data_IF_571013773171
#
_entry.id   IF_571013773171
#
_cell.length_a   1.000
_cell.length_b   1.000
_cell.length_c   1.000
_cell.angle_alpha   90.00
_cell.angle_beta   90.00
_cell.angle_gamma   90.00
#
_symmetry.space_group_name_H-M   'P 1'
#
loop_
_entity.id
_entity.type
_entity.pdbx_description
1 polymer ?
#
# COMPACT_ATOMS: atom_id res chain seq x y z
N UNK A 1 38.62 -48.41 7.14
CA UNK A 1 38.23 -46.92 6.55
C UNK A 1 37.56 -46.47 7.19
N UNK A 2 37.69 -44.80 8.01
CA UNK A 2 36.95 -44.37 8.70
C UNK A 2 36.62 -43.76 7.46
N UNK A 3 35.28 -43.41 7.16
CA UNK A 3 34.45 -42.13 6.54
C UNK A 3 34.71 -41.10 7.35
N UNK A 4 35.29 -39.99 6.37
CA UNK A 4 35.27 -38.79 6.36
C UNK A 4 34.24 -38.06 6.74
N UNK A 5 33.25 -38.07 7.64
CA UNK A 5 32.01 -36.90 7.55
C UNK A 5 32.70 -35.61 7.06
N UNK A 6 32.07 -34.73 6.06
CA UNK A 6 32.27 -33.76 5.55
C UNK A 6 31.54 -33.19 6.59
N UNK A 7 31.50 -32.44 7.37
CA UNK A 7 30.78 -31.60 8.20
C UNK A 7 30.73 -30.67 7.83
N UNK A 8 29.85 -29.89 7.02
CA UNK A 8 29.17 -28.65 6.18
C UNK A 8 29.94 -27.77 7.25
N UNK A 9 30.85 -26.93 6.98
CA UNK A 9 31.16 -25.56 7.54
C UNK A 9 29.63 -25.10 7.86
N UNK A 10 29.89 -24.65 9.72
CA UNK A 10 27.89 -24.04 9.73
C UNK A 10 28.43 -22.48 9.44
N UNK A 11 27.49 -21.84 8.32
CA UNK A 11 28.10 -20.13 8.37
C UNK A 11 28.12 -19.59 9.43
N UNK A 12 27.48 -19.45 10.22
CA UNK A 12 27.58 -19.03 11.56
C UNK A 12 28.90 -18.71 12.28
N UNK A 13 29.36 -19.52 11.70
CA UNK A 13 31.38 -20.15 11.96
C UNK A 13 32.55 -19.03 11.94
N UNK A 14 31.68 -18.07 10.51
CA UNK A 14 32.84 -17.11 10.19
C UNK A 14 32.70 -16.37 10.61
N UNK A 15 33.98 -14.99 10.71
CA UNK A 15 34.38 -14.07 11.17
C UNK A 15 32.63 -13.07 10.48
N UNK A 16 32.66 -12.04 11.39
CA UNK A 16 31.92 -11.48 10.88
C UNK A 16 32.21 -10.12 9.75
N UNK A 17 33.17 -10.12 9.50
CA UNK A 17 33.54 -9.93 8.24
C UNK A 17 32.73 -9.96 7.03
N UNK A 18 33.28 -11.89 6.82
CA UNK A 18 33.10 -12.27 5.97
C UNK A 18 31.57 -12.31 5.93
N UNK A 19 30.93 -12.22 7.41
CA UNK A 19 28.96 -11.90 7.04
C UNK A 19 29.15 -10.86 6.40
N UNK A 20 29.44 -9.77 6.70
CA UNK A 20 29.19 -8.02 6.08
C UNK A 20 29.67 -8.25 4.66
N UNK A 21 30.38 -9.02 3.93
CA UNK A 21 31.03 -8.81 2.67
C UNK A 21 30.29 -9.82 1.79
N UNK A 22 29.21 -10.95 2.52
CA UNK A 22 28.26 -11.51 1.81
C UNK A 22 26.98 -11.02 1.99
N UNK A 23 26.27 -10.28 2.52
CA UNK A 23 25.36 -9.50 3.03
C UNK A 23 25.89 -7.87 1.48
N UNK A 24 26.53 -7.59 1.62
CA UNK A 24 26.66 -6.63 0.64
C UNK A 24 26.87 -7.12 -0.79
N UNK A 25 26.85 -8.50 -0.76
CA UNK A 25 26.52 -8.93 -2.62
C UNK A 25 25.45 -9.54 -2.51
N UNK A 26 24.56 -9.43 -1.55
CA UNK A 26 23.19 -9.85 -1.50
C UNK A 26 22.45 -8.93 -2.20
N UNK A 27 20.92 -9.38 -3.15
CA UNK A 27 20.33 -7.74 -3.49
C UNK A 27 19.29 -8.03 -3.00
N UNK A 28 18.62 -7.10 -2.65
CA UNK A 28 17.69 -6.58 -0.99
C UNK A 28 16.49 -7.48 -0.46
N UNK A 29 16.07 -7.82 -1.93
CA UNK A 29 15.19 -9.21 -1.37
C UNK A 29 15.70 -10.12 -0.69
N UNK A 30 17.25 -10.64 -0.61
CA UNK A 30 17.65 -11.27 -0.10
C UNK A 30 18.47 -11.11 0.94
N UNK A 31 19.01 -10.10 1.47
CA UNK A 31 19.19 -9.15 2.83
C UNK A 31 18.06 -9.25 3.85
N UNK A 32 17.29 -8.65 3.20
CA UNK A 32 15.80 -8.73 4.16
C UNK A 32 15.28 -10.44 4.82
N UNK A 33 15.44 -11.16 4.15
CA UNK A 33 15.43 -12.86 4.00
C UNK A 33 16.27 -12.92 5.03
N UNK A 34 17.12 -12.81 4.89
CA UNK A 34 18.20 -13.28 5.34
C UNK A 34 18.56 -12.69 7.17
N UNK A 35 18.02 -11.12 7.06
CA UNK A 35 17.74 -10.67 8.75
C UNK A 35 16.57 -11.42 8.80
N UNK A 36 15.56 -11.87 8.14
CA UNK A 36 14.33 -12.72 8.59
C UNK A 36 14.72 -13.99 9.17
N UNK A 37 15.98 -14.43 8.98
CA UNK A 37 15.95 -15.72 9.14
C UNK A 37 16.36 -16.24 10.53
N UNK A 38 17.08 -15.77 11.30
CA UNK A 38 17.78 -15.24 12.62
C UNK A 38 18.08 -14.33 13.14
N UNK A 39 18.42 -14.34 14.01
CA UNK A 39 18.40 -12.86 15.65
C UNK A 39 20.04 -12.57 14.97
N UNK A 40 21.24 -13.02 14.26
CA UNK A 40 22.37 -12.76 14.44
C UNK A 40 22.33 -12.12 13.21
N UNK A 41 21.77 -12.41 12.14
CA UNK A 41 21.71 -11.65 10.51
C UNK A 41 21.09 -10.30 10.99
N UNK A 42 20.10 -10.72 11.67
CA UNK A 42 18.92 -9.30 11.57
C UNK A 42 19.98 -7.92 12.82
N UNK A 43 20.67 -8.59 13.48
CA UNK A 43 21.32 -7.30 14.48
C UNK A 43 22.41 -6.80 13.16
N UNK A 44 22.98 -7.73 12.42
CA UNK A 44 24.28 -7.36 11.29
C UNK A 44 23.77 -6.80 10.56
N UNK A 45 22.92 -6.98 9.24
CA UNK A 45 22.05 -6.35 8.49
C UNK A 45 21.56 -5.21 8.58
N UNK A 46 21.86 -4.21 7.99
CA UNK A 46 21.60 -2.93 8.07
C UNK A 46 19.68 -2.98 7.66
N UNK A 47 19.00 -2.13 8.42
CA UNK A 47 17.84 -1.99 7.75
C UNK A 47 17.84 -1.47 6.12
N UNK A 48 17.38 -1.88 5.43
CA UNK A 48 17.24 -0.97 3.96
C UNK A 48 16.61 0.30 4.00
N UNK A 49 17.08 1.40 3.25
CA UNK A 49 16.44 2.54 3.21
C UNK A 49 15.45 2.83 2.14
N UNK A 50 14.39 3.97 2.06
CA UNK A 50 13.74 4.35 1.07
C UNK A 50 14.21 4.24 -0.09
N UNK A 51 15.00 4.49 -0.14
CA UNK A 51 16.24 5.04 -1.37
C UNK A 51 16.96 3.68 -2.49
N UNK A 52 17.28 2.45 -1.47
CA UNK A 52 17.28 1.61 -1.78
C UNK A 52 15.93 0.66 -2.49
N UNK A 53 15.58 0.76 -1.31
CA UNK A 53 13.62 0.11 -2.06
C UNK A 53 13.42 0.99 -3.32
N UNK A 54 13.72 2.16 -3.38
CA UNK A 54 12.93 2.53 -4.80
C UNK A 54 13.92 2.32 -6.24
N UNK A 55 15.21 2.05 -5.53
CA UNK A 55 16.25 1.65 -6.89
C UNK A 55 16.01 0.13 -7.11
N UNK A 56 15.88 -0.67 -6.14
CA UNK A 56 15.35 -1.99 -6.13
C UNK A 56 13.95 -2.31 -6.84
N UNK A 57 12.83 -1.41 -6.93
CA UNK A 57 12.24 -1.02 -7.57
C UNK A 57 12.44 -1.21 -9.30
N UNK A 58 13.18 -0.93 -9.83
CA UNK A 58 13.55 -0.81 -11.62
C UNK A 58 13.95 -1.81 -11.74
N UNK A 59 14.17 -3.19 -11.14
CA UNK A 59 15.11 -4.42 -10.90
C UNK A 59 13.99 -5.68 -11.25
N UNK A 60 14.31 -6.19 -12.35
CA UNK A 60 13.36 -7.56 -12.83
C UNK A 60 12.27 -8.35 -12.04
N UNK A 61 13.20 -8.67 -11.06
CA UNK A 61 12.34 -9.51 -9.92
C UNK A 61 11.21 -8.50 -9.12
N UNK A 62 11.34 -7.32 -8.85
CA UNK A 62 10.67 -6.00 -8.84
C UNK A 62 9.15 -5.90 -9.80
N UNK A 63 9.77 -6.04 -10.73
CA UNK A 63 9.22 -5.79 -11.95
C UNK A 63 8.22 -7.21 -11.94
N UNK A 64 8.50 -7.72 -12.02
CA UNK A 64 7.62 -9.39 -12.48
C UNK A 64 6.44 -9.49 -11.58
N UNK A 65 7.05 -8.93 -9.91
CA UNK A 65 6.04 -9.02 -8.83
C UNK A 65 5.06 -7.66 -8.02
N UNK A 66 4.89 -6.91 -9.66
CA UNK A 66 4.62 -5.41 -9.38
C UNK A 66 4.93 -5.18 -7.83
N UNK A 67 5.93 -5.31 -7.34
CA UNK A 67 5.97 -4.07 -6.32
C UNK A 67 6.69 -2.98 -6.39
N UNK A 68 6.18 -2.37 -5.45
CA UNK A 68 6.25 -0.67 -5.32
C UNK A 68 6.87 -0.24 -4.33
N UNK A 69 7.63 0.34 -4.05
CA UNK A 69 8.16 1.21 -2.13
C UNK A 69 7.46 2.40 -1.50
N UNK A 70 7.08 1.56 -0.71
CA UNK A 70 6.45 3.04 0.42
C UNK A 70 7.38 3.97 0.79
N UNK A 71 7.03 4.97 0.88
CA UNK A 71 7.98 6.29 1.91
C UNK A 71 7.46 6.44 3.23
N UNK A 72 6.07 5.95 3.39
CA UNK A 72 5.75 5.78 4.66
C UNK A 72 6.11 4.40 5.95
N UNK A 73 5.95 3.40 5.00
CA UNK A 73 6.53 1.99 5.94
C UNK A 73 7.65 1.48 5.64
N UNK A 74 8.23 2.26 4.32
CA UNK A 74 10.04 1.57 4.01
C UNK A 74 9.77 0.43 3.95
N UNK A 75 9.23 -0.21 2.83
CA UNK A 75 8.67 -1.85 2.45
C UNK A 75 8.26 -1.35 1.15
N UNK A 76 8.63 -2.80 0.35
CA UNK A 76 7.49 -3.50 -0.93
C UNK A 76 6.47 -3.26 -0.21
N UNK A 77 5.67 -2.58 -1.31
CA UNK A 77 3.90 -2.80 -1.35
C UNK A 77 3.95 -3.65 -2.85
N UNK A 78 2.41 -4.19 -3.04
CA UNK A 78 1.91 -4.68 -4.14
C UNK A 78 1.59 -3.70 -4.82
N UNK A 79 0.88 -3.30 -6.29
CA UNK A 79 0.58 -2.41 -6.75
C UNK A 79 -0.54 -1.91 -6.76
N UNK A 80 -1.38 -3.30 -6.11
CA UNK A 80 -2.86 -2.99 -5.69
C UNK A 80 -2.95 -2.51 -4.05
N UNK A 81 -1.62 -2.16 -3.27
CA UNK A 81 -1.97 -1.41 -1.89
C UNK A 81 -1.76 0.00 -2.26
N UNK A 82 -1.68 0.37 -3.85
CA UNK A 82 -1.84 1.47 -4.20
C UNK A 82 -3.01 2.26 -4.61
N UNK A 83 -3.20 3.46 -4.43
CA UNK A 83 -4.38 4.24 -5.22
C UNK A 83 -3.74 4.41 -6.86
N UNK A 84 -4.52 4.96 -7.88
CA UNK A 84 -4.22 5.15 -9.02
C UNK A 84 -3.50 6.09 -9.21
N UNK A 85 -3.90 7.45 -8.45
CA UNK A 85 -2.92 8.98 -7.82
C UNK A 85 -1.35 8.32 -7.93
N UNK A 86 -1.47 7.33 -6.77
CA UNK A 86 -0.07 6.85 -6.33
C UNK A 86 0.84 6.10 -7.33
N UNK A 87 0.33 5.80 -8.92
CA UNK A 87 1.18 4.54 -9.91
C UNK A 87 1.07 5.22 -10.89
N UNK A 88 0.52 6.78 -11.30
CA UNK A 88 0.34 7.35 -12.80
C UNK A 88 1.38 8.50 -12.18
N UNK A 89 1.60 9.36 -13.79
CA UNK A 89 2.17 10.75 -13.99
C UNK A 89 3.44 10.34 -12.86
N UNK A 90 3.89 11.85 -12.52
CA UNK A 90 5.54 11.69 -11.30
C UNK A 90 5.69 10.59 -10.31
N UNK A 91 4.42 10.21 -10.00
CA UNK A 91 4.71 9.13 -9.01
C UNK A 91 4.83 7.55 -9.71
N UNK A 92 4.72 7.39 -10.95
CA UNK A 92 5.54 5.96 -11.81
C UNK A 92 6.52 5.64 -11.08
N UNK A 93 6.95 4.36 -11.61
CA UNK A 93 8.20 3.80 -11.17
C UNK A 93 9.42 4.40 -12.06
N UNK A 94 10.31 4.89 -11.24
CA UNK A 94 11.30 6.31 -11.52
C UNK A 94 10.92 7.25 -11.76
N UNK A 95 9.58 7.76 -11.58
CA UNK A 95 9.36 8.70 -11.53
C UNK A 95 9.97 9.93 -10.80
N UNK A 96 9.72 11.16 -10.75
CA UNK A 96 10.13 12.43 -10.09
C UNK A 96 9.85 12.42 -8.81
N UNK A 97 8.41 11.69 -8.60
CA UNK A 97 7.79 12.05 -7.20
C UNK A 97 7.28 10.97 -7.04
N UNK A 98 8.38 9.56 -7.01
CA UNK A 98 8.15 8.02 -6.92
C UNK A 98 8.10 8.03 -5.28
N UNK A 99 9.49 8.88 -4.97
CA UNK A 99 9.74 8.78 -3.61
C UNK A 99 8.45 9.44 -2.28
N UNK A 100 7.36 10.01 -2.95
CA UNK A 100 6.46 10.56 -2.76
C UNK A 100 5.38 9.66 -2.09
N UNK A 101 5.36 8.44 -2.99
CA UNK A 101 4.27 7.01 -2.69
C UNK A 101 4.19 6.23 -1.77
N UNK A 102 2.84 6.52 -1.48
CA UNK A 102 2.44 5.91 0.26
C UNK A 102 1.32 5.03 -0.13
N UNK A 103 1.98 3.71 -0.03
CA UNK A 103 0.23 2.46 -0.15
C UNK A 103 -0.64 3.16 0.67
N UNK A 104 -1.89 2.77 0.33
CA UNK A 104 -3.04 2.85 1.01
C UNK A 104 -3.40 3.07 2.64
N UNK A 105 -2.59 2.35 3.42
CA UNK A 105 -2.36 2.04 4.82
C UNK A 105 -1.90 3.15 4.89
N UNK A 106 -0.68 3.41 4.74
CA UNK A 106 0.42 4.79 5.25
C UNK A 106 -0.60 6.11 4.62
N UNK A 107 -1.20 5.93 3.04
CA UNK A 107 -1.82 7.17 3.13
C UNK A 107 -3.61 7.57 4.53
N UNK A 108 -3.43 6.26 4.72
CA UNK A 108 -4.71 6.55 5.60
C UNK A 108 -4.10 7.09 6.93
N UNK A 109 -3.01 6.67 7.55
CA UNK A 109 -2.47 6.83 8.75
C UNK A 109 -1.84 8.48 8.65
N UNK A 110 -1.46 8.85 7.47
CA UNK A 110 -0.57 10.20 7.43
C UNK A 110 -1.72 11.38 7.02
N UNK A 111 -2.98 10.95 6.58
CA UNK A 111 -3.85 12.16 6.30
C UNK A 111 -4.20 11.98 5.21
N UNK A 112 -3.12 11.81 4.14
CA UNK A 112 -3.77 12.21 2.60
C UNK A 112 -5.03 11.40 2.16
N UNK A 113 -5.36 10.14 2.73
CA UNK A 113 -6.96 10.15 2.67
C UNK A 113 -7.59 10.12 3.76
N UNK A 114 -8.70 10.83 3.78
CA UNK A 114 -9.57 11.79 4.34
C UNK A 114 -10.84 10.60 4.77
N UNK A 115 -11.04 10.37 5.70
CA UNK A 115 -12.28 9.35 5.76
C UNK A 115 -13.49 9.57 5.68
N UNK A 116 -14.20 9.24 4.54
CA UNK A 116 -15.34 9.59 3.79
C UNK A 116 -15.15 9.98 2.33
N UNK A 117 -14.12 9.76 2.25
CA UNK A 117 -13.44 10.27 0.82
C UNK A 117 -13.20 9.45 -0.01
N UNK A 118 -13.58 10.00 -1.65
CA UNK A 118 -13.24 8.69 -2.25
C UNK A 118 -11.75 8.42 -3.03
N UNK A 119 -11.32 7.70 -3.15
CA UNK A 119 -9.87 6.91 -3.49
C UNK A 119 -10.16 5.87 -5.08
N UNK A 120 -9.63 6.47 -5.97
CA UNK A 120 -9.45 5.62 -6.85
C UNK A 120 -8.66 4.37 -6.76
N UNK A 121 -8.96 3.18 -7.33
CA UNK A 121 -8.42 1.59 -7.00
C UNK A 121 -8.11 0.76 -8.15
N UNK A 122 -7.33 0.91 -8.80
CA UNK A 122 -7.88 -0.06 -10.41
C UNK A 122 -9.22 1.21 -11.40
N UNK A 123 -8.98 1.60 -11.25
CA UNK A 123 -10.01 2.44 -12.00
C UNK A 123 -11.47 2.76 -11.39
N UNK A 124 -11.94 1.69 -10.16
CA UNK A 124 -12.90 2.00 -9.64
C UNK A 124 -12.72 2.65 -7.97
N UNK A 125 -13.69 3.70 -7.83
CA UNK A 125 -13.96 4.27 -6.98
C UNK A 125 -14.21 3.21 -5.20
N UNK A 126 -13.95 3.39 -4.44
CA UNK A 126 -13.61 3.19 -3.18
C UNK A 126 -13.53 4.16 -1.76
N UNK A 127 -15.01 4.11 -1.16
CA UNK A 127 -14.50 5.23 -0.38
C UNK A 127 -13.97 4.17 1.52
N UNK A 128 -13.23 5.61 1.65
CA UNK A 128 -12.75 5.40 2.78
C UNK A 128 -13.56 5.31 4.00
N UNK A 129 -14.05 4.34 5.12
CA UNK A 129 -14.62 4.13 6.26
C UNK A 129 -14.52 5.51 7.04
N UNK A 130 -16.00 6.36 7.08
CA UNK A 130 -15.55 8.01 7.64
C UNK A 130 -15.25 7.41 9.38
N UNK A 131 -15.62 6.66 9.89
CA UNK A 131 -15.60 5.68 11.29
C UNK A 131 -14.54 5.10 11.34
N UNK A 132 -13.96 3.84 10.61
CA UNK A 132 -13.10 4.00 11.65
C UNK A 132 -12.08 3.53 10.25
N UNK A 133 -11.67 4.24 9.47
CA UNK A 133 -11.03 4.60 8.37
C UNK A 133 -10.34 2.93 7.65
N UNK A 134 -10.90 2.06 7.49
CA UNK A 134 -10.63 0.97 6.68
C UNK A 134 -11.46 1.53 5.33
N UNK A 135 -10.71 0.72 4.49
CA UNK A 135 -11.20 0.34 2.86
C UNK A 135 -12.27 -0.72 3.23
N UNK A 136 -13.92 -0.89 3.10
CA UNK A 136 -14.61 -1.62 3.04
C UNK A 136 -14.49 -2.30 1.85
N UNK A 137 -14.47 -3.72 2.07
CA UNK A 137 -13.69 -4.74 0.91
C UNK A 137 -14.86 -5.03 -0.20
N UNK A 138 -15.43 -3.98 -0.35
CA UNK A 138 -16.60 -4.09 -1.00
C UNK A 138 -16.80 -2.49 -1.61
N UNK A 139 -17.14 -2.09 -3.35
CA UNK A 139 -16.96 -0.86 -3.77
C UNK A 139 -18.49 -0.22 -3.53
N UNK A 140 -18.38 0.09 -2.39
CA UNK A 140 -20.02 0.50 -1.61
C UNK A 140 -19.82 2.22 -1.66
N UNK A 141 -20.37 2.99 -2.60
CA UNK A 141 -20.57 4.18 -2.46
C UNK A 141 -21.13 4.97 -0.87
N UNK A 142 -21.00 3.84 0.12
CA UNK A 142 -20.83 4.44 1.12
C UNK A 142 -20.24 5.14 2.27
N UNK A 143 -20.08 5.98 2.66
CA UNK A 143 -18.80 6.24 3.53
C UNK A 143 -18.64 5.43 5.11
N UNK A 144 -19.10 4.66 5.08
CA UNK A 144 -19.04 3.61 6.14
C UNK A 144 -19.19 1.95 5.73
N UNK A 145 -18.08 1.21 6.94
CA UNK A 145 -18.09 -0.05 6.31
C UNK A 145 -19.23 -0.79 6.94
N UNK A 146 -19.27 -1.96 6.29
CA UNK A 146 -20.60 -2.63 7.12
C UNK A 146 -21.10 -2.99 8.52
N UNK A 147 -19.55 -2.76 9.48
CA UNK A 147 -19.08 -3.26 10.21
C UNK A 147 -19.34 -1.75 11.25
N UNK A 148 -19.10 -1.13 10.63
CA UNK A 148 -19.55 0.71 11.01
C UNK A 148 -21.17 1.16 11.21
N UNK A 149 -21.72 0.37 9.66
CA UNK A 149 -23.12 1.28 9.63
C UNK A 149 -23.84 0.58 10.87
N UNK A 150 -24.55 1.58 11.14
CA UNK A 150 -25.72 0.84 11.86
C UNK A 150 -25.99 -0.31 11.26
N UNK A 151 -26.26 -1.17 11.88
CA UNK A 151 -27.12 -2.67 11.67
C UNK A 151 -28.76 -1.78 11.46
N UNK A 152 -29.52 -2.08 9.98
CA UNK A 152 -30.17 -1.86 9.62
C UNK A 152 -31.24 -2.17 10.69
N UNK A 153 -31.23 -2.41 11.61
CA UNK A 153 -32.31 -3.27 12.40
C UNK A 153 -34.02 -3.37 11.46
N UNK A 154 -33.84 -4.44 10.59
CA UNK A 154 -35.33 -4.70 10.05
C UNK A 154 -36.48 -4.32 11.06
N UNK A 155 -36.72 -2.95 11.28
CA UNK A 155 -38.22 -2.81 11.87
C UNK A 155 -38.64 -2.21 10.38
N UNK A 156 -39.49 -3.00 10.41
CA UNK A 156 -40.40 -3.02 9.10
C UNK A 156 -41.25 -1.29 9.69
N UNK A 157 -41.40 -0.91 8.20
CA UNK A 157 -42.07 0.51 8.77
C UNK A 157 -43.40 -0.21 8.51
N UNK A 158 -43.67 -0.04 9.91
CA UNK A 158 -45.23 0.63 10.58
C UNK A 158 -45.14 1.47 11.09
N UNK A 159 -45.22 3.08 10.34
CA UNK A 159 -46.55 3.72 10.30
C UNK A 159 -46.75 4.69 11.37
N UNK A 160 -46.86 5.84 10.82
CA UNK A 160 -47.77 6.84 11.35
C UNK A 160 -46.98 7.74 12.76
N UNK A 161 -45.70 8.83 12.49
CA UNK A 161 -46.65 10.38 13.02
C UNK A 161 -44.98 10.97 12.64
N UNK A 162 -45.29 12.34 12.18
CA UNK A 162 -44.17 12.98 12.06
C UNK A 162 -43.90 14.07 13.12
N UNK A 163 -42.89 15.21 13.05
CA UNK A 163 -41.93 15.79 13.93
C UNK A 163 -40.91 15.05 15.04
N UNK A 164 -39.71 15.69 14.72
CA UNK A 164 -38.65 16.24 15.39
C UNK A 164 -38.54 16.78 14.52
N UNK A 165 -37.73 17.88 14.31
CA UNK A 165 -36.41 19.06 13.79
C UNK A 165 -35.84 19.62 14.72
N UNK A 166 -34.45 19.49 14.05
CA UNK A 166 -32.96 20.11 14.89
C UNK A 166 -32.52 18.83 15.31
N UNK A 167 -30.87 18.75 14.63
CA UNK A 167 -29.87 19.99 14.46
C UNK A 167 -28.76 19.48 13.35
N UNK A 168 -29.08 20.01 12.27
CA UNK A 168 -27.90 20.35 11.57
C UNK A 168 -26.41 20.99 11.80
N UNK A 169 -25.54 20.86 12.14
CA UNK A 169 -24.57 21.59 11.88
C UNK A 169 -24.13 22.21 10.52
N UNK A 170 -23.85 23.83 10.41
CA UNK A 170 -23.39 24.60 9.70
C UNK A 170 -22.09 24.33 9.50
N UNK A 171 -21.28 23.56 8.77
CA UNK A 171 -19.91 24.02 7.82
C UNK A 171 -20.00 24.88 6.62
N UNK A 172 -20.02 26.48 6.81
CA UNK A 172 -20.08 27.26 6.53
C UNK A 172 -18.23 27.19 5.83
N UNK A 173 -18.55 27.67 4.51
CA UNK A 173 -16.88 28.46 4.19
C UNK A 173 -15.94 27.20 3.39
N UNK A 174 -16.32 27.01 2.11
CA UNK A 174 -14.87 26.75 1.06
C UNK A 174 -13.78 24.95 1.08
N UNK A 175 -14.34 24.13 0.55
CA UNK A 175 -13.15 23.19 -0.31
C UNK A 175 -13.89 23.34 -1.69
N UNK A 176 -12.53 23.57 -2.22
CA UNK A 176 -12.70 23.30 -3.73
C UNK A 176 -12.74 22.09 -4.19
N UNK A 177 -13.82 21.91 -4.39
CA UNK A 177 -14.82 20.86 -5.12
C UNK A 177 -14.14 20.56 -6.56
N UNK A 178 -12.94 19.77 -6.66
CA UNK A 178 -12.66 19.20 -8.02
C UNK A 178 -13.61 18.24 -8.24
N UNK A 179 -14.32 19.17 -9.81
CA UNK A 179 -15.73 18.40 -10.41
C UNK A 179 -15.29 17.05 -10.44
N UNK A 180 -15.46 16.18 -10.31
CA UNK A 180 -15.12 14.25 -10.93
C UNK A 180 -16.41 14.50 -11.71
N UNK A 181 -16.51 14.41 -12.69
CA UNK A 181 -17.70 14.52 -13.95
C UNK A 181 -17.76 12.67 -13.90
N UNK A 182 -18.71 12.60 -13.39
CA UNK A 182 -19.25 11.12 -13.74
C UNK A 182 -19.76 10.68 -15.54
N UNK A 183 -19.02 10.73 -15.83
CA UNK A 183 -19.59 9.53 -17.19
C UNK A 183 -17.87 8.96 -17.74
N UNK A 184 -17.72 7.78 -17.95
CA UNK A 184 -17.15 6.96 -18.62
C UNK A 184 -17.58 5.99 -18.68
N UNK A 185 -17.90 5.41 -19.77
CA UNK A 185 -18.13 3.48 -19.74
C UNK A 185 -17.07 2.69 -19.73
N UNK A 186 -17.60 1.22 -19.20
CA UNK A 186 -16.31 0.22 -18.79
C UNK A 186 -15.31 -0.05 -19.66
N UNK A 187 -13.82 -0.52 -18.53
CA UNK A 187 -13.32 -2.00 -19.02
C UNK A 187 -13.08 -2.28 -19.77
N UNK A 188 -12.24 -1.57 -21.02
CA UNK A 188 -11.55 -2.28 -21.91
C UNK A 188 -10.30 -1.58 -22.61
N UNK A 189 -9.93 -0.62 -22.03
CA UNK A 189 -8.16 0.11 -22.07
C UNK A 189 -7.25 -0.47 -20.83
N UNK A 190 -7.20 -1.82 -20.91
CA UNK A 190 -6.42 -2.31 -20.19
C UNK A 190 -5.13 -2.37 -21.03
N UNK A 191 -3.86 -1.90 -20.39
CA UNK A 191 -2.79 -2.05 -20.63
C UNK A 191 -2.08 -1.90 -22.10
N UNK A 192 -1.95 -0.61 -22.58
CA UNK A 192 -1.76 -0.28 -23.68
C UNK A 192 0.11 0.28 -23.11
N UNK A 193 0.33 -0.61 -24.74
CA UNK A 193 2.52 -0.49 -24.20
C UNK A 193 2.52 0.99 -24.71
N UNK A 194 3.74 1.39 -22.97
CA UNK A 194 4.28 2.22 -23.25
C UNK A 194 5.76 2.53 -23.06
N UNK A 195 5.38 2.20 -24.80
CA UNK A 195 7.43 2.40 -25.22
C UNK A 195 7.03 3.71 -25.64
N UNK A 196 8.14 4.88 -25.01
CA UNK A 196 8.10 5.93 -24.87
C UNK A 196 9.58 6.22 -25.79
N UNK A 197 9.49 6.98 -26.88
CA UNK A 197 10.85 7.40 -27.72
C UNK A 197 11.13 8.65 -26.76
#
# INVERSE_FOLDING_TARGET
MPILVMTTPHILRLPVELHLGVIEMLELQDRVRLASANRYFRSITKPPSHIEYLKAEAESWAKDRDLFACSGCIRFRRFQDFSDDMKKGKRTRGGAEAVNRLCLECGVTHGLYVPGSPVVVYGRVHMLCGICGTFPGLATRQSRCVECAPAARFLEASSTNPVFRRYAPRHDGTVRTARVDFDRPPMDELYGNWLDS
#
